data_IF_625734643558
#
_entry.id   IF_625734643558
#
_cell.length_a   1.000
_cell.length_b   1.000
_cell.length_c   1.000
_cell.angle_alpha   90.00
_cell.angle_beta   90.00
_cell.angle_gamma   90.00
#
_symmetry.space_group_name_H-M   'P 1'
#
loop_
_entity.id
_entity.type
_entity.pdbx_description
1 polymer ?
#
# COMPACT_ATOMS: atom_id res chain seq x y z
N UNK A 1 -11.15 -5.63 24.37
CA UNK A 1 -10.33 -4.90 22.93
C UNK A 1 -11.37 -4.07 22.09
N UNK A 2 -10.99 -2.25 22.08
CA UNK A 2 -12.25 -1.63 21.15
C UNK A 2 -11.52 -2.09 19.41
N UNK A 3 -13.00 -1.88 18.92
CA UNK A 3 -13.46 -2.22 17.36
C UNK A 3 -12.28 -1.74 16.52
N UNK A 4 -12.13 -0.51 16.94
CA UNK A 4 -10.77 0.20 16.22
C UNK A 4 -9.50 -0.63 16.07
N UNK A 5 -8.78 -0.60 17.42
CA UNK A 5 -8.02 -1.82 17.59
C UNK A 5 -7.73 -2.46 16.37
N UNK A 6 -8.46 -3.30 16.64
CA UNK A 6 -8.62 -4.82 15.59
C UNK A 6 -8.51 -4.21 14.15
N UNK A 7 -9.08 -3.26 13.84
CA UNK A 7 -9.12 -2.57 12.04
C UNK A 7 -7.69 -2.25 12.10
N UNK A 8 -6.82 -1.68 12.83
CA UNK A 8 -5.67 -1.43 12.67
C UNK A 8 -4.72 -2.78 13.05
N UNK A 9 -4.29 -3.43 13.94
CA UNK A 9 -4.09 -4.43 13.80
C UNK A 9 -4.03 -5.83 12.63
N UNK A 10 -5.10 -5.74 11.97
CA UNK A 10 -5.57 -6.67 10.48
C UNK A 10 -5.03 -5.59 9.28
N UNK A 11 -4.76 -4.32 9.50
CA UNK A 11 -4.45 -3.18 8.23
C UNK A 11 -2.64 -3.29 8.58
N UNK A 12 -2.19 -3.92 9.40
CA UNK A 12 -0.76 -4.04 9.69
C UNK A 12 -0.41 -5.42 9.24
N UNK A 13 -0.79 -6.06 9.95
CA UNK A 13 -0.72 -7.28 9.26
C UNK A 13 -0.43 -7.72 7.70
N UNK A 14 -1.80 -7.08 6.78
CA UNK A 14 -2.45 -7.03 5.67
C UNK A 14 -0.94 -6.14 5.29
N UNK A 15 -1.11 -5.11 5.30
CA UNK A 15 0.40 -4.31 5.04
C UNK A 15 2.25 -4.94 4.95
N UNK A 16 2.12 -5.81 6.01
CA UNK A 16 3.88 -6.79 6.21
C UNK A 16 3.36 -7.91 4.69
N UNK A 17 2.28 -8.17 4.73
CA UNK A 17 1.76 -9.22 3.51
C UNK A 17 2.14 -8.41 1.96
N UNK A 18 1.67 -7.50 1.99
CA UNK A 18 1.78 -6.61 0.51
C UNK A 18 3.17 -6.33 0.84
N UNK A 19 4.28 -5.70 1.64
CA UNK A 19 5.43 -5.18 1.77
C UNK A 19 6.17 -6.14 1.16
N UNK A 20 6.00 -7.70 1.71
CA UNK A 20 6.89 -8.58 1.86
C UNK A 20 6.31 -9.41 0.46
N UNK A 21 5.95 -8.93 -0.24
CA UNK A 21 5.40 -9.47 -1.44
C UNK A 21 4.37 -11.01 -1.21
N UNK A 22 3.78 -11.60 -0.17
CA UNK A 22 3.15 -12.65 0.25
C UNK A 22 2.14 -12.15 -0.72
N UNK A 23 1.41 -10.95 -0.98
CA UNK A 23 0.26 -10.50 -1.94
C UNK A 23 1.32 -9.92 -3.00
N UNK A 24 1.20 -10.59 -4.13
CA UNK A 24 1.69 -9.85 -5.05
C UNK A 24 0.78 -8.69 -5.68
N UNK A 25 1.43 -7.37 -6.79
CA UNK A 25 0.76 -6.27 -6.89
C UNK A 25 0.02 -7.10 -8.06
N UNK A 26 -1.34 -5.90 -8.02
CA UNK A 26 -2.21 -6.39 -9.09
C UNK A 26 -3.21 -7.64 -8.79
N UNK A 27 -2.73 -8.56 -7.58
CA UNK A 27 -3.83 -9.63 -6.88
C UNK A 27 -4.99 -9.10 -6.27
N UNK A 28 -5.77 -10.01 -6.49
CA UNK A 28 -6.95 -9.93 -5.83
C UNK A 28 -6.91 -9.77 -3.98
N UNK A 29 -7.95 -9.19 -3.50
CA UNK A 29 -7.83 -9.13 -2.01
C UNK A 29 -9.58 -9.80 -2.14
N UNK A 30 -9.42 -10.93 -1.26
CA UNK A 30 -10.69 -11.48 -1.20
C UNK A 30 -11.47 -11.18 0.75
N UNK A 31 -11.68 -9.81 1.00
CA UNK A 31 -12.34 -9.51 2.17
C UNK A 31 -12.69 -11.10 2.74
N UNK A 32 -13.52 -12.25 2.18
CA UNK A 32 -14.26 -13.13 2.82
C UNK A 32 -13.04 -14.20 3.24
N UNK A 33 -12.37 -14.59 2.51
CA UNK A 33 -10.82 -15.40 2.71
C UNK A 33 -10.48 -14.98 3.78
N UNK A 34 -10.07 -13.58 3.56
CA UNK A 34 -9.15 -12.94 4.70
C UNK A 34 -9.91 -12.88 6.39
N UNK A 35 -11.54 -13.28 6.14
CA UNK A 35 -12.01 -13.09 7.07
C UNK A 35 -12.35 -14.42 8.13
N UNK A 36 -11.98 -15.33 7.12
CA UNK A 36 -12.62 -16.83 7.60
C UNK A 36 -10.62 -17.08 8.21
N UNK A 37 -9.62 -16.63 7.62
CA UNK A 37 -8.30 -16.91 8.19
C UNK A 37 -8.04 -16.22 9.07
N UNK A 38 -8.68 -14.89 9.60
CA UNK A 38 -8.66 -14.18 10.87
C UNK A 38 -9.67 -14.78 11.86
N UNK A 39 -10.43 -15.76 11.58
CA UNK A 39 -11.26 -15.86 12.32
C UNK A 39 -12.34 -14.89 13.10
N UNK A 40 -12.75 -13.57 11.79
CA UNK A 40 -13.65 -12.99 12.35
C UNK A 40 -14.30 -11.92 11.39
N UNK A 41 -15.46 -11.53 11.61
CA UNK A 41 -16.54 -11.29 10.77
C UNK A 41 -15.95 -10.16 9.37
N UNK A 42 -16.29 -9.92 8.17
CA UNK A 42 -16.26 -9.43 7.16
C UNK A 42 -16.15 -7.96 7.10
N UNK A 43 -16.56 -7.36 8.71
CA UNK A 43 -16.46 -5.54 8.32
C UNK A 43 -15.08 -5.20 8.92
N UNK A 44 -14.44 -5.80 9.85
CA UNK A 44 -13.31 -5.00 10.44
C UNK A 44 -12.38 -5.43 9.55
N UNK A 45 -12.34 -6.51 8.69
CA UNK A 45 -11.69 -6.84 7.62
C UNK A 45 -11.72 -5.65 6.72
N UNK A 46 -12.82 -5.46 5.85
CA UNK A 46 -13.44 -4.24 4.95
C UNK A 46 -12.83 -2.71 5.35
N UNK A 47 -12.98 -2.38 7.11
CA UNK A 47 -12.60 -1.58 7.13
C UNK A 47 -10.63 -1.23 7.26
N UNK A 48 -10.14 -2.27 7.75
CA UNK A 48 -8.62 -2.34 7.62
C UNK A 48 -8.62 -2.35 5.92
N UNK A 49 -8.90 -3.04 5.14
CA UNK A 49 -8.47 -2.62 3.54
C UNK A 49 -9.07 -1.43 2.67
N UNK A 50 -10.49 -0.12 3.64
CA UNK A 50 -10.15 0.79 2.98
C UNK A 50 -9.38 1.74 3.77
N UNK A 51 -8.74 1.58 5.09
CA UNK A 51 -7.33 2.08 5.84
C UNK A 51 -6.10 2.15 4.68
N UNK A 52 -6.25 0.61 3.65
CA UNK A 52 -4.75 0.40 2.83
C UNK A 52 -5.12 0.98 1.62
N UNK A 53 -6.58 1.37 1.52
CA UNK A 53 -7.24 1.89 -0.13
C UNK A 53 -6.41 3.29 0.37
N UNK A 54 -6.74 3.91 1.81
CA UNK A 54 -5.94 5.19 1.39
C UNK A 54 -5.12 5.45 1.70
N UNK A 55 -4.22 4.42 1.93
CA UNK A 55 -2.58 4.32 2.48
C UNK A 55 -1.77 4.45 0.85
N UNK A 56 -2.69 4.01 -0.18
CA UNK A 56 -2.11 3.78 -1.51
C UNK A 56 -2.12 1.93 -1.81
N UNK A 57 -1.90 1.61 -1.21
CA UNK A 57 -1.41 0.09 -0.86
C UNK A 57 -2.20 -1.22 -1.17
N UNK A 58 -3.91 -1.04 -1.68
CA UNK A 58 -4.82 -1.11 -2.31
C UNK A 58 -5.33 -0.31 -3.20
N UNK A 59 -5.88 -0.84 -4.05
CA UNK A 59 -6.86 0.21 -5.46
C UNK A 59 -8.20 -0.55 -5.28
N UNK A 60 -9.56 0.15 -4.93
CA UNK A 60 -10.58 -0.39 -5.38
C UNK A 60 -11.17 -0.71 -7.03
N UNK A 61 -11.67 -1.33 -7.25
CA UNK A 61 -12.27 -1.73 -8.34
C UNK A 61 -13.75 -2.16 -8.10
N UNK A 62 -14.83 -1.30 -8.71
CA UNK A 62 -15.89 -1.17 -9.04
C UNK A 62 -16.28 -2.58 -9.58
N UNK A 63 -17.14 -2.71 -8.53
CA UNK A 63 -17.55 -4.23 -8.64
C UNK A 63 -16.70 -5.69 -8.54
N UNK A 64 -15.68 -5.30 -8.14
CA UNK A 64 -14.63 -6.32 -7.91
C UNK A 64 -14.09 -6.91 -6.88
N UNK A 65 -14.10 -5.24 -5.94
CA UNK A 65 -13.81 -5.30 -4.52
C UNK A 65 -12.79 -4.98 -4.56
N UNK A 66 -11.53 -4.93 -3.92
CA UNK A 66 -9.99 -4.15 -4.11
C UNK A 66 -8.71 -5.50 -4.44
N UNK A 67 -7.90 -4.93 -5.04
CA UNK A 67 -6.62 -5.56 -6.06
C UNK A 67 -5.25 -4.53 -5.30
N UNK A 68 -4.22 -5.42 -4.67
CA UNK A 68 -2.57 -5.03 -4.37
C UNK A 68 -2.80 -4.02 -5.45
N UNK A 69 -2.33 -2.75 -5.09
CA UNK A 69 -1.62 -1.56 -5.59
C UNK A 69 -0.57 -2.11 -6.69
N UNK A 70 -0.18 -1.83 -8.18
CA UNK A 70 0.36 -2.25 -8.82
C UNK A 70 1.04 -0.71 -9.47
N UNK A 71 2.00 -0.30 -9.50
CA UNK A 71 2.55 1.17 -10.02
C UNK A 71 3.03 0.53 -11.19
N UNK A 72 3.02 1.22 -12.62
CA UNK A 72 4.14 1.18 -13.47
C UNK A 72 5.37 1.77 -13.35
N UNK A 73 6.12 1.55 -14.18
CA UNK A 73 7.93 1.85 -14.49
C UNK A 73 8.14 3.34 -14.42
N UNK A 74 6.71 3.47 -15.09
CA UNK A 74 7.09 5.55 -15.02
C UNK A 74 6.18 6.19 -13.93
N UNK A 75 5.24 5.81 -13.08
CA UNK A 75 4.98 5.83 -11.53
C UNK A 75 5.80 5.71 -10.47
N UNK A 76 6.73 4.43 -10.88
CA UNK A 76 7.57 4.54 -9.62
C UNK A 76 8.91 6.23 -10.16
N UNK A 77 9.72 5.65 -11.34
CA UNK A 77 10.33 6.90 -11.42
C UNK A 77 9.88 8.75 -10.82
N UNK A 78 8.95 8.32 -11.56
CA UNK A 78 8.07 10.16 -10.81
C UNK A 78 8.42 10.10 -9.53
N UNK A 79 7.62 8.60 -8.78
CA UNK A 79 7.71 8.83 -7.23
C UNK A 79 9.16 8.87 -6.88
N UNK A 80 10.17 8.08 -7.31
CA UNK A 80 11.99 8.85 -7.09
C UNK A 80 11.77 10.44 -7.07
N UNK A 81 11.83 10.78 -7.98
CA UNK A 81 11.65 12.24 -8.38
C UNK A 81 11.32 13.09 -7.31
N UNK A 82 9.82 13.01 -7.23
CA UNK A 82 9.11 13.47 -5.85
C UNK A 82 9.68 13.27 -4.95
N UNK A 83 10.10 12.06 -4.31
CA UNK A 83 10.61 12.03 -2.93
C UNK A 83 12.42 12.63 -2.56
N UNK A 84 13.06 12.84 -4.06
CA UNK A 84 14.62 12.97 -4.25
C UNK A 84 14.40 14.73 -4.42
N UNK A 85 13.63 15.13 -3.89
CA UNK A 85 13.38 16.63 -4.34
C UNK A 85 12.80 17.05 -2.81
N UNK A 86 11.81 16.07 -1.98
CA UNK A 86 11.56 16.33 -0.84
C UNK A 86 12.82 16.21 -0.15
N UNK A 87 13.71 14.92 -0.25
CA UNK A 87 14.90 15.05 0.12
C UNK A 87 15.72 16.35 1.00
N UNK A 88 15.95 16.88 -0.78
CA UNK A 88 16.75 17.99 -0.97
C UNK A 88 16.37 19.05 -0.09
N UNK A 89 15.27 19.11 0.14
CA UNK A 89 14.38 20.58 0.60
C UNK A 89 14.39 20.04 2.26
N UNK A 90 14.25 19.33 2.61
CA UNK A 90 14.27 18.87 4.15
C UNK A 90 15.85 19.10 3.99
N UNK A 91 16.90 18.76 3.75
CA UNK A 91 18.30 19.11 4.50
C UNK A 91 18.15 20.47 4.21
N UNK A 92 18.04 21.31 3.73
CA UNK A 92 17.98 22.81 3.07
C UNK A 92 17.63 23.03 4.31
N UNK A 93 16.10 22.74 4.94
CA UNK A 93 15.60 23.22 6.38
C UNK A 93 16.42 22.97 7.56
N UNK A 94 17.37 21.87 7.81
CA UNK A 94 17.79 21.48 8.74
C UNK A 94 19.17 21.61 8.92
N UNK A 95 19.47 22.61 7.92
CA UNK A 95 20.73 23.41 7.99
C UNK A 95 20.51 25.25 7.79
N UNK A 96 19.22 25.54 7.73
CA UNK A 96 18.60 26.66 8.20
C UNK A 96 17.67 26.71 9.41
N UNK A 97 17.92 25.69 10.15
CA UNK A 97 17.10 25.54 11.58
C UNK A 97 17.71 24.82 12.17
N UNK A 98 19.08 24.64 12.90
CA UNK A 98 19.36 23.09 13.20
C UNK A 98 18.48 22.59 14.89
N UNK A 99 17.70 23.72 15.64
CA UNK A 99 16.77 23.29 16.48
C UNK A 99 15.69 22.86 16.15
N UNK A 100 14.87 22.60 14.65
CA UNK A 100 13.36 22.38 14.23
C UNK A 100 13.86 21.17 13.83
N UNK A 101 13.36 19.93 14.20
CA UNK A 101 13.10 18.61 13.17
C UNK A 101 14.14 18.20 12.47
N UNK A 102 15.07 17.75 13.37
CA UNK A 102 15.37 16.01 13.10
C UNK A 102 15.34 15.24 13.21
N UNK A 103 14.26 14.72 13.80
CA UNK A 103 12.92 13.62 14.24
C UNK A 103 12.09 13.94 13.27
N UNK A 104 11.32 14.81 12.47
CA UNK A 104 10.82 15.06 11.65
C UNK A 104 11.22 14.43 9.86
N UNK A 105 12.18 15.27 10.00
CA UNK A 105 13.09 15.14 9.12
C UNK A 105 13.50 13.43 8.64
N UNK A 106 13.76 13.12 9.58
CA UNK A 106 14.07 11.32 9.28
C UNK A 106 12.91 10.76 9.67
N UNK A 107 11.79 10.80 10.10
CA UNK A 107 10.66 10.26 9.80
C UNK A 107 10.20 10.36 8.51
N UNK A 108 9.75 11.62 8.16
CA UNK A 108 9.70 11.84 6.31
C UNK A 108 10.48 11.34 5.53
N UNK A 109 11.78 11.13 5.59
CA UNK A 109 12.63 10.14 4.78
C UNK A 109 12.66 8.96 4.67
N UNK A 110 11.94 8.38 5.91
CA UNK A 110 11.93 6.72 6.03
C UNK A 110 10.94 6.78 6.02
N UNK A 111 9.37 7.33 5.35
CA UNK A 111 8.46 7.10 5.05
C UNK A 111 8.03 7.19 3.60
N UNK A 112 9.12 8.22 3.39
CA UNK A 112 9.41 8.35 1.77
C UNK A 112 10.09 6.99 1.30
N UNK A 113 11.16 6.55 1.80
CA UNK A 113 11.66 5.62 1.09
C UNK A 113 11.02 4.26 1.17
N UNK A 114 10.26 4.11 2.18
CA UNK A 114 9.08 3.05 2.55
C UNK A 114 7.75 2.92 1.01
N UNK A 115 7.90 4.21 0.88
CA UNK A 115 6.65 4.17 -0.42
C UNK A 115 6.87 3.74 -1.37
N UNK A 116 8.53 3.98 -1.66
CA UNK A 116 8.98 4.03 -3.24
C UNK A 116 9.44 2.39 -3.02
N UNK A 117 10.07 1.51 -1.90
CA UNK A 117 10.08 0.52 -1.81
C UNK A 117 9.05 -0.90 -2.45
N UNK A 118 7.77 0.08 -2.21
CA UNK A 118 6.83 -0.70 -2.70
C UNK A 118 6.22 -0.47 -4.48
N UNK A 119 6.70 0.59 -4.39
CA UNK A 119 7.14 0.90 -6.39
C UNK A 119 7.98 0.33 -7.13
N UNK A 120 8.96 -0.36 -6.00
CA UNK A 120 10.02 -0.81 -7.22
C UNK A 120 10.27 -2.27 -6.85
N UNK A 121 9.43 -3.04 -6.10
CA UNK A 121 9.67 -4.66 -6.57
C UNK A 121 8.72 -4.98 -7.55
N UNK A 122 10.31 -5.68 -8.20
CA UNK A 122 10.11 -6.16 -9.61
C UNK A 122 9.19 -7.06 -9.79
N UNK A 123 8.14 -7.02 -10.30
CA UNK A 123 7.32 -7.86 -11.46
C UNK A 123 6.90 -7.95 -12.88
N UNK A 124 7.42 -8.65 -13.32
CA UNK A 124 7.08 -9.19 -14.91
C UNK A 124 5.96 -8.59 -14.95
N UNK A 125 5.70 -7.62 -16.15
CA UNK A 125 4.28 -7.52 -16.74
C UNK A 125 3.14 -8.85 -16.66
N UNK A 126 2.37 -8.64 -16.00
CA UNK A 126 1.36 -9.19 -16.46
C UNK A 126 0.55 -8.71 -17.31
N UNK A 127 -0.30 -9.47 -18.32
CA UNK A 127 -1.26 -9.17 -19.01
C UNK A 127 -2.68 -8.36 -18.31
N UNK A 128 -2.72 -7.38 -19.10
CA UNK A 128 -3.95 -6.55 -18.29
C UNK A 128 -5.18 -7.63 -18.57
N UNK A 129 -5.96 -8.32 -17.48
CA UNK A 129 -6.90 -9.36 -17.39
C UNK A 129 -7.71 -9.62 -18.66
N UNK A 130 -7.25 -11.00 -18.86
CA UNK A 130 -8.33 -11.81 -19.84
C UNK A 130 -9.67 -11.63 -19.09
N UNK A 131 -10.51 -10.90 -19.92
CA UNK A 131 -12.17 -11.14 -19.50
C UNK A 131 -12.50 -12.69 -18.84
N UNK A 132 -13.14 -12.68 -17.90
CA UNK A 132 -14.08 -14.24 -17.63
C UNK A 132 -14.98 -14.53 -18.97
N UNK A 133 -14.07 -16.21 -19.40
CA UNK A 133 -15.00 -16.78 -20.65
C UNK A 133 -16.37 -17.00 -20.33
N UNK A 134 -17.41 -16.08 -21.00
CA UNK A 134 -18.67 -16.56 -20.86
C UNK A 134 -19.06 -18.22 -21.30
N UNK A 135 -19.12 -19.05 -20.46
CA UNK A 135 -19.59 -20.37 -20.48
C UNK A 135 -21.02 -20.07 -20.62
N UNK A 136 -21.71 -20.86 -20.87
CA UNK A 136 -23.64 -21.80 -20.68
C UNK A 136 -24.12 -20.18 -21.75
N UNK A 137 -25.13 -21.04 -23.07
CA UNK A 137 -25.57 -22.95 -23.33
C UNK A 137 -25.59 -21.90 -24.59
#
# INVERSE_FOLDING_TARGET
MQPHSLCIAIADKLRERILTHQMPPGSYVNDGALALEFGISRTPVREAMKLLCHEGLLTAQVRRGMTVTQLTAAQVTEAQQLCTLLEQHLVTLARSAPGACQELTHAMHAMAQAKLRLASGSSKAHPPYAAPAQSVA
#
